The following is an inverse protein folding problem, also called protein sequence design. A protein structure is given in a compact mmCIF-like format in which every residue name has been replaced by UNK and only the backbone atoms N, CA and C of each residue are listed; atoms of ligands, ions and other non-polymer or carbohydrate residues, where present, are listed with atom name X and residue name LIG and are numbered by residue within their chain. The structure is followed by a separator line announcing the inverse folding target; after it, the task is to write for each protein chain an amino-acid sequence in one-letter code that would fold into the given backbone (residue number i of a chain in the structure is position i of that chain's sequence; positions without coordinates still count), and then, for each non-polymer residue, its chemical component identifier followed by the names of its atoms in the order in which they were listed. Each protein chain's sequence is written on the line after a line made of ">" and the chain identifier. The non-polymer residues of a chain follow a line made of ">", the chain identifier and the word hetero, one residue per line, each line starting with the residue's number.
data_IF_786135274130
#
_entry.id   IF_786135274130
#
_cell.length_a   1.000
_cell.length_b   1.000
_cell.length_c   1.000
_cell.angle_alpha   90.00
_cell.angle_beta   90.00
_cell.angle_gamma   90.00
#
_symmetry.space_group_name_H-M   'P 1'
#
loop_
_entity.id
_entity.type
_entity.pdbx_description
1 polymer ?
#
# COMPACT_ATOMS: atom_id res chain seq x y z
N UNK A 1 -19.05 12.15 13.74
CA UNK A 1 -18.72 11.52 12.26
C UNK A 1 -16.85 11.33 12.75
N UNK A 2 -16.74 10.01 12.01
CA UNK A 2 -15.58 8.63 11.88
C UNK A 2 -14.50 10.33 11.61
N UNK A 3 -13.59 9.88 12.70
CA UNK A 3 -12.06 10.44 12.35
C UNK A 3 -11.38 9.96 11.16
N UNK A 4 -11.44 9.08 10.55
CA UNK A 4 -11.43 8.33 9.44
C UNK A 4 -11.47 9.74 8.36
N UNK A 5 -13.30 9.48 8.25
CA UNK A 5 -13.82 10.09 7.38
C UNK A 5 -13.32 11.94 7.24
N UNK A 6 -13.14 12.43 8.12
CA UNK A 6 -12.66 14.06 8.47
C UNK A 6 -11.45 14.18 8.31
N UNK A 7 -10.72 13.22 8.62
CA UNK A 7 -8.90 13.04 8.16
C UNK A 7 -8.62 13.21 6.58
N UNK A 8 -9.16 12.20 5.71
CA UNK A 8 -9.29 12.01 4.14
C UNK A 8 -9.87 12.92 3.38
N UNK A 9 -10.39 13.81 4.18
CA UNK A 9 -10.87 15.01 3.31
C UNK A 9 -9.55 16.51 3.81
N UNK A 10 -9.14 16.09 4.53
CA UNK A 10 -7.91 17.27 5.08
C UNK A 10 -6.46 16.45 4.11
N UNK A 11 -6.52 15.18 4.25
CA UNK A 11 -5.65 14.68 3.38
C UNK A 11 -5.45 14.78 2.18
N UNK A 12 -7.04 14.29 1.19
CA UNK A 12 -7.26 14.77 -0.45
C UNK A 12 -7.25 15.97 -0.52
N UNK A 13 -7.98 17.24 0.43
CA UNK A 13 -7.43 18.84 0.09
C UNK A 13 -5.90 19.03 -0.38
N UNK A 14 -4.92 18.31 0.96
CA UNK A 14 -3.64 18.81 0.78
C UNK A 14 -2.97 17.77 -0.55
N UNK A 15 -3.47 16.89 -1.07
CA UNK A 15 -3.26 15.90 -2.28
C UNK A 15 -3.40 16.41 -3.47
N UNK A 16 -4.30 17.81 -3.41
CA UNK A 16 -4.98 18.14 -4.69
C UNK A 16 -4.31 19.48 -4.76
N UNK A 17 -3.99 20.78 -3.91
CA UNK A 17 -2.64 21.00 -4.07
C UNK A 17 -1.85 20.90 -4.04
N UNK A 18 -0.85 19.91 -3.80
CA UNK A 18 -0.15 19.22 -4.35
C UNK A 18 0.15 18.76 -5.64
N UNK A 19 -1.02 18.31 -5.97
CA UNK A 19 -1.56 18.29 -7.71
C UNK A 19 -1.61 19.70 -8.46
N UNK A 20 -1.35 20.76 -7.88
CA UNK A 20 -1.72 21.74 -8.79
C UNK A 20 -3.11 21.84 -9.44
N UNK A 21 -3.80 21.16 -8.99
CA UNK A 21 -5.33 21.07 -9.20
C UNK A 21 -5.99 21.76 -7.87
N UNK A 22 -7.14 22.65 -8.38
CA UNK A 22 -7.90 22.89 -7.89
C UNK A 22 -9.48 22.20 -7.72
N UNK A 23 -10.07 22.55 -6.66
CA UNK A 23 -11.51 22.11 -6.33
C UNK A 23 -12.56 22.27 -7.07
N UNK A 24 -12.41 23.79 -7.82
CA UNK A 24 -13.51 24.50 -8.62
C UNK A 24 -12.99 23.62 -10.19
N UNK A 25 -12.16 23.12 -10.56
CA UNK A 25 -11.65 22.73 -11.70
C UNK A 25 -11.87 21.28 -11.72
N UNK A 26 -12.31 20.87 -10.64
CA UNK A 26 -12.62 19.34 -10.69
C UNK A 26 -14.03 19.15 -10.41
N UNK A 27 -14.96 20.38 -9.61
CA UNK A 27 -15.91 20.16 -9.90
C UNK A 27 -17.06 20.21 -11.07
N UNK A 28 -18.18 18.77 -11.01
CA UNK A 28 -18.88 18.21 -12.03
C UNK A 28 -18.25 17.55 -13.05
N UNK A 29 -16.56 17.35 -13.05
CA UNK A 29 -15.69 16.08 -13.83
C UNK A 29 -16.23 14.80 -13.22
N UNK A 30 -15.31 14.01 -13.85
CA UNK A 30 -16.02 12.70 -13.91
C UNK A 30 -15.25 12.19 -13.52
N UNK A 31 -14.13 12.57 -12.59
CA UNK A 31 -13.27 12.12 -11.35
C UNK A 31 -13.45 10.97 -10.42
N UNK A 32 -13.44 10.15 -10.58
CA UNK A 32 -13.46 8.79 -9.40
C UNK A 32 -12.82 9.10 -8.58
N UNK A 33 -13.57 8.17 -7.16
CA UNK A 33 -13.20 8.21 -5.64
C UNK A 33 -13.10 6.70 -5.71
N UNK A 34 -11.69 5.78 -4.83
CA UNK A 34 -11.73 4.98 -4.73
C UNK A 34 -10.60 4.97 -3.28
N UNK A 35 -11.34 4.66 -2.24
CA UNK A 35 -10.97 4.51 -0.79
C UNK A 35 -11.14 3.31 -0.52
N UNK A 36 -9.78 2.94 0.06
CA UNK A 36 -9.26 1.47 0.55
C UNK A 36 -9.38 2.49 2.39
N UNK A 37 -10.43 0.98 3.06
CA UNK A 37 -10.31 1.11 4.73
C UNK A 37 -10.21 -0.20 4.90
N UNK A 38 -9.85 -0.54 6.45
CA UNK A 38 -9.56 -1.90 7.02
C UNK A 38 -10.59 -1.49 8.18
N UNK A 39 -9.67 -0.83 8.96
CA UNK A 39 -10.69 -0.41 10.39
C UNK A 39 -11.92 0.16 10.34
N UNK A 40 -12.87 -0.73 10.93
CA UNK A 40 -14.31 -0.05 11.60
C UNK A 40 -14.76 0.28 12.65
N UNK A 41 -13.66 -0.01 13.40
CA UNK A 41 -13.84 0.15 14.97
C UNK A 41 -14.86 1.61 15.70
N UNK A 42 -14.91 2.93 14.69
CA UNK A 42 -15.76 3.94 15.37
C UNK A 42 -17.34 3.50 15.09
N UNK A 43 -17.29 2.76 14.34
CA UNK A 43 -19.16 2.17 14.39
C UNK A 43 -19.60 1.65 15.22
N UNK A 44 -18.87 0.35 16.04
CA UNK A 44 -19.42 -0.06 16.61
C UNK A 44 -19.16 0.33 18.23
N UNK A 45 -18.23 1.44 18.32
CA UNK A 45 -18.17 2.62 19.36
C UNK A 45 -19.40 3.33 19.49
N UNK A 46 -20.06 3.99 18.87
CA UNK A 46 -21.45 4.26 18.83
C UNK A 46 -22.55 3.60 18.77
N UNK A 47 -22.26 2.20 18.61
CA UNK A 47 -23.40 1.67 18.96
C UNK A 47 -23.34 0.85 20.52
N UNK A 48 -22.46 1.24 21.05
CA UNK A 48 -22.43 0.78 22.70
C UNK A 48 -23.46 1.31 23.76
N UNK A 49 -24.08 2.35 23.33
CA UNK A 49 -25.19 2.40 23.94
C UNK A 49 -26.46 2.49 23.46
N UNK A 50 -26.85 1.25 23.75
CA UNK A 50 -28.33 1.13 22.84
C UNK A 50 -29.30 1.85 23.37
N UNK A 51 -29.43 2.57 23.79
CA UNK A 51 -30.78 3.50 24.19
C UNK A 51 -30.40 4.55 23.34
N UNK A 52 -29.13 4.74 22.94
CA UNK A 52 -28.84 6.36 21.91
C UNK A 52 -27.55 5.72 20.74
N UNK A 53 -28.58 5.75 19.83
CA UNK A 53 -28.38 5.68 18.32
C UNK A 53 -28.02 6.99 17.98
N UNK A 54 -27.09 8.01 17.48
CA UNK A 54 -27.18 9.26 16.66
C UNK A 54 -27.67 9.43 15.50
N UNK A 55 -28.60 10.28 15.26
CA UNK A 55 -29.28 10.16 13.66
C UNK A 55 -28.29 10.43 12.89
N UNK A 56 -27.07 10.92 12.81
CA UNK A 56 -26.08 10.79 11.43
C UNK A 56 -25.40 9.63 12.24
N UNK A 57 -25.55 8.39 12.85
CA UNK A 57 -24.69 7.15 12.71
C UNK A 57 -24.47 6.82 11.24
N UNK A 58 -25.21 6.37 10.17
CA UNK A 58 -25.20 5.62 8.95
C UNK A 58 -24.05 6.43 8.56
N UNK A 59 -24.30 8.04 8.26
CA UNK A 59 -23.75 8.98 7.39
C UNK A 59 -22.33 9.23 8.13
N UNK A 60 -22.27 8.89 9.64
CA UNK A 60 -21.35 9.19 9.97
C UNK A 60 -20.12 8.08 10.45
N UNK A 61 -20.35 7.03 10.07
CA UNK A 61 -19.41 5.96 10.06
C UNK A 61 -19.48 4.73 9.18
N UNK A 62 -20.69 4.87 8.32
CA UNK A 62 -20.42 3.90 6.86
C UNK A 62 -19.21 4.34 6.12
N UNK A 63 -18.44 2.87 5.79
CA UNK A 63 -17.19 3.07 4.90
C UNK A 63 -17.53 3.12 3.28
N UNK A 64 -18.83 3.17 2.90
CA UNK A 64 -19.37 3.55 1.60
C UNK A 64 -19.29 5.52 1.54
N UNK A 65 -19.39 5.76 2.69
CA UNK A 65 -19.16 7.08 3.16
C UNK A 65 -18.20 7.81 2.89
N UNK A 66 -17.00 7.26 2.82
CA UNK A 66 -15.79 7.47 3.27
C UNK A 66 -15.28 8.26 1.84
N UNK A 67 -15.87 7.09 0.96
CA UNK A 67 -15.60 7.59 -0.73
C UNK A 67 -16.71 8.82 -1.41
N UNK A 68 -18.20 8.49 -0.73
CA UNK A 68 -19.19 9.34 -1.25
C UNK A 68 -19.32 10.79 -0.55
N UNK A 69 -18.39 10.99 0.38
CA UNK A 69 -18.39 11.97 0.82
C UNK A 69 -17.23 13.34 0.74
N UNK A 70 -16.28 12.33 0.05
CA UNK A 70 -15.39 13.34 -0.42
C UNK A 70 -15.86 13.84 -2.37
N UNK A 71 -17.03 13.01 -2.87
CA UNK A 71 -17.15 13.12 -3.95
C UNK A 71 -18.25 14.20 -3.89
N UNK A 72 -19.23 14.04 -3.01
CA UNK A 72 -20.19 14.85 -2.20
C UNK A 72 -19.71 16.68 -2.41
N UNK A 73 -18.01 16.30 -1.33
CA UNK A 73 -18.13 17.83 -0.71
C UNK A 73 -17.01 18.46 -2.20
N UNK A 74 -16.73 17.47 -3.30
CA UNK A 74 -15.94 18.19 -4.57
C UNK A 74 -16.93 18.16 -5.56
N UNK A 75 -18.22 17.92 -5.50
CA UNK A 75 -18.89 17.99 -6.18
C UNK A 75 -18.67 16.83 -7.59
N UNK A 76 -17.95 15.50 -7.65
CA UNK A 76 -17.45 14.49 -8.17
C UNK A 76 -18.32 13.73 -8.63
N UNK A 77 -18.92 13.36 -10.15
CA UNK A 77 -19.55 12.50 -11.08
C UNK A 77 -19.53 11.50 -11.13
N UNK A 78 -17.42 10.81 -11.16
CA UNK A 78 -16.83 9.56 -11.80
C UNK A 78 -17.45 8.59 -10.40
N UNK A 79 -16.79 7.51 -10.59
CA UNK A 79 -16.74 6.67 -11.90
C UNK A 79 -18.06 6.65 -13.42
N UNK A 80 -17.69 6.51 -14.28
CA UNK A 80 -18.66 6.23 -15.08
C UNK A 80 -19.25 4.96 -15.26
N UNK A 81 -19.33 4.53 -16.29
CA UNK A 81 -19.99 2.70 -16.58
C UNK A 81 -18.59 2.53 -16.81
N UNK A 82 -18.84 1.33 -16.13
CA UNK A 82 -17.38 0.04 -16.42
C UNK A 82 -15.90 0.50 -15.53
N UNK A 83 -16.17 1.82 -14.88
CA UNK A 83 -15.28 2.22 -13.79
C UNK A 83 -14.48 3.64 -14.65
N UNK A 84 -15.00 4.02 -15.89
CA UNK A 84 -14.26 4.80 -16.29
C UNK A 84 -14.22 6.50 -15.64
N UNK A 85 -13.22 6.72 -15.74
CA UNK A 85 -12.85 8.58 -15.13
C UNK A 85 -11.62 9.02 -16.22
N UNK A 86 -11.97 10.12 -15.77
CA UNK A 86 -10.94 10.94 -16.95
C UNK A 86 -9.34 11.47 -15.59
N UNK A 87 -9.95 11.13 -14.51
CA UNK A 87 -8.79 11.20 -13.30
C UNK A 87 -9.19 10.60 -12.16
N UNK A 88 -8.24 10.40 -11.27
CA UNK A 88 -8.96 9.55 -10.18
C UNK A 88 -8.36 10.27 -8.74
N UNK A 89 -8.85 10.14 -7.66
CA UNK A 89 -8.31 10.30 -6.35
C UNK A 89 -8.44 9.08 -5.60
N UNK A 90 -7.39 8.72 -5.52
CA UNK A 90 -7.07 7.07 -4.73
C UNK A 90 -6.28 7.69 -2.87
N UNK A 91 -7.41 6.96 -2.40
CA UNK A 91 -7.71 7.30 -0.92
C UNK A 91 -7.59 6.11 0.31
N UNK A 92 -6.63 6.39 1.21
CA UNK A 92 -6.46 5.27 2.57
C UNK A 92 -7.03 5.60 3.47
N UNK A 93 -7.50 5.01 4.25
CA UNK A 93 -7.43 5.46 5.67
C UNK A 93 -7.36 4.07 6.76
N UNK A 94 -6.75 4.40 7.59
CA UNK A 94 -6.77 3.58 8.88
C UNK A 94 -6.42 4.51 10.03
N UNK A 95 -7.18 4.07 11.05
CA UNK A 95 -7.23 4.25 12.28
C UNK A 95 -7.71 3.45 13.42
N UNK A 96 -6.74 3.40 14.72
CA UNK A 96 -6.92 2.35 15.97
C UNK A 96 -7.33 3.42 16.96
N UNK A 97 -8.70 3.27 16.38
CA UNK A 97 -9.68 4.22 17.84
C UNK A 97 -10.43 2.99 18.88
N UNK A 98 -10.16 1.68 18.89
CA UNK A 98 -10.38 1.01 19.67
C UNK A 98 -9.69 -0.13 20.09
N UNK A 99 -9.34 -0.56 21.52
CA UNK A 99 -8.27 -1.90 21.92
C UNK A 99 -8.99 -3.23 21.26
N UNK A 100 -10.26 -3.34 21.19
CA UNK A 100 -10.53 -4.58 20.64
C UNK A 100 -10.20 -5.39 19.30
N UNK A 101 -9.97 -4.36 18.33
CA UNK A 101 -9.16 -5.15 17.23
C UNK A 101 -7.82 -5.51 17.41
N UNK A 102 -6.89 -4.64 18.07
CA UNK A 102 -5.56 -5.12 18.49
C UNK A 102 -5.81 -6.25 19.45
N UNK A 103 -6.77 -6.39 20.41
CA UNK A 103 -6.86 -8.05 21.22
C UNK A 103 -6.88 -9.17 20.02
N UNK A 104 -7.91 -8.40 19.10
CA UNK A 104 -8.21 -9.97 18.09
C UNK A 104 -7.18 -10.26 17.11
N UNK A 105 -6.22 -9.37 16.66
CA UNK A 105 -4.98 -9.55 16.08
C UNK A 105 -3.95 -10.21 16.69
N UNK A 106 -3.31 -9.29 18.39
CA UNK A 106 -3.14 -10.31 19.39
C UNK A 106 -3.09 -11.65 19.12
N UNK A 107 -4.58 -12.23 19.52
CA UNK A 107 -5.04 -13.39 19.76
C UNK A 107 -5.03 -14.60 18.87
N UNK A 108 -4.66 -14.10 17.67
CA UNK A 108 -5.12 -14.92 16.39
C UNK A 108 -3.47 -14.64 16.08
N UNK A 109 -2.11 -14.44 17.02
CA UNK A 109 -0.66 -14.54 16.94
C UNK A 109 -0.12 -14.01 15.92
N UNK A 110 -0.79 -12.93 14.70
CA UNK A 110 -0.22 -12.40 14.05
C UNK A 110 0.58 -10.80 14.22
N UNK A 111 0.26 -10.62 15.82
CA UNK A 111 1.43 -8.96 15.95
C UNK A 111 2.80 -9.36 16.78
N UNK A 112 3.57 -8.65 16.39
CA UNK A 112 4.92 -8.66 16.98
C UNK A 112 4.55 -8.55 18.62
N UNK A 113 4.95 -9.26 19.71
CA UNK A 113 5.09 -8.53 21.19
C UNK A 113 5.58 -7.03 21.18
N UNK A 114 6.64 -6.63 20.62
CA UNK A 114 7.55 -5.36 20.29
C UNK A 114 6.73 -4.54 19.54
N UNK A 115 5.48 -4.27 19.30
CA UNK A 115 4.67 -3.67 18.53
C UNK A 115 5.48 -3.17 17.04
N UNK A 116 6.70 -4.27 16.71
CA UNK A 116 7.16 -3.68 15.72
C UNK A 116 7.25 -4.16 14.48
N UNK A 117 7.60 -4.04 13.10
CA UNK A 117 7.86 -5.18 11.81
C UNK A 117 9.14 -5.19 11.69
N UNK A 118 9.56 -6.60 12.47
CA UNK A 118 11.27 -6.93 12.24
C UNK A 118 11.63 -7.19 10.87
N UNK A 119 10.82 -6.99 9.80
CA UNK A 119 11.11 -7.32 8.38
C UNK A 119 12.36 -7.56 7.86
N UNK A 120 12.59 -8.88 7.64
CA UNK A 120 13.66 -9.27 7.04
C UNK A 120 15.04 -9.66 8.16
N UNK A 121 14.70 -9.28 9.40
CA UNK A 121 15.60 -9.87 10.42
C UNK A 121 14.97 -11.23 11.02
N UNK A 122 16.06 -12.05 11.51
CA UNK A 122 15.92 -13.12 12.04
C UNK A 122 15.07 -13.28 13.63
N UNK A 123 14.23 -12.26 14.14
CA UNK A 123 13.78 -11.89 15.32
C UNK A 123 12.18 -11.24 14.51
N UNK A 124 12.09 -11.65 12.93
CA UNK A 124 10.59 -11.59 12.84
C UNK A 124 9.47 -12.52 13.38
N UNK A 125 8.85 -11.90 14.01
CA UNK A 125 7.70 -12.40 15.44
C UNK A 125 6.06 -12.04 14.76
N UNK A 126 5.71 -11.23 14.23
CA UNK A 126 5.09 -10.28 13.68
C UNK A 126 5.09 -9.62 13.46
N UNK A 127 3.63 -8.38 12.95
CA UNK A 127 3.87 -7.50 12.43
C UNK A 127 3.61 -6.08 14.02
N UNK A 128 3.94 -4.91 13.55
CA UNK A 128 3.21 -3.66 14.67
C UNK A 128 2.31 -3.25 13.78
N UNK A 129 1.07 -3.22 14.32
CA UNK A 129 -0.35 -1.97 13.68
C UNK A 129 0.13 -0.83 13.56
N UNK A 130 -0.14 0.34 12.79
CA UNK A 130 -0.16 1.42 12.51
C UNK A 130 -1.27 2.15 12.34
N UNK A 131 -1.01 2.80 12.12
CA UNK A 131 -2.05 4.18 11.49
C UNK A 131 -1.85 5.01 10.49
N UNK A 132 -2.62 5.53 9.54
CA UNK A 132 -2.18 6.05 8.29
C UNK A 132 -3.50 6.52 7.46
N UNK A 133 -3.30 8.02 6.97
CA UNK A 133 -4.09 8.24 5.97
C UNK A 133 -3.52 8.95 4.37
N UNK A 134 -3.74 8.45 3.99
CA UNK A 134 -2.89 8.76 2.56
C UNK A 134 -3.99 9.01 1.10
N UNK A 135 -3.24 9.99 0.21
CA UNK A 135 -4.07 10.32 -0.97
C UNK A 135 -3.15 10.67 -1.74
N UNK A 136 -3.72 10.09 -3.46
CA UNK A 136 -2.94 10.23 -4.84
C UNK A 136 -3.93 10.77 -5.16
N UNK A 137 -3.55 11.50 -6.34
CA UNK A 137 -4.36 12.19 -7.25
C UNK A 137 -3.62 11.44 -8.93
N UNK A 138 -5.08 10.58 -9.32
CA UNK A 138 -3.83 10.15 -11.03
C UNK A 138 -4.60 10.43 -11.87
N UNK A 139 -4.04 10.26 -12.74
CA UNK A 139 -4.04 11.05 -14.21
C UNK A 139 -3.63 10.13 -15.17
N UNK A 140 -4.32 10.28 -16.54
CA UNK A 140 -3.62 9.28 -17.95
C UNK A 140 -2.33 10.66 -17.53
N UNK A 141 -1.26 10.00 -18.27
CA UNK A 141 -0.10 11.24 -18.49
C UNK A 141 -0.20 12.31 -19.63
N UNK A 142 -0.85 11.70 -20.70
CA UNK A 142 -0.86 12.66 -21.75
C UNK A 142 -1.85 13.73 -21.43
N UNK A 143 -2.87 13.62 -20.28
CA UNK A 143 -3.92 14.47 -19.67
C UNK A 143 -2.87 15.22 -18.65
N UNK A 144 -2.39 14.77 -17.56
CA UNK A 144 -1.13 15.74 -16.84
C UNK A 144 0.04 16.57 -18.15
N UNK A 145 0.25 16.20 -18.88
CA UNK A 145 0.99 16.60 -19.69
C UNK A 145 0.21 17.64 -20.41
N UNK A 146 -1.06 18.03 -20.68
CA UNK A 146 -2.08 18.32 -21.22
C UNK A 146 -2.38 20.16 -20.98
N UNK A 147 -2.53 19.64 -19.48
CA UNK A 147 -3.05 20.33 -18.11
C UNK A 147 -1.86 21.20 -17.49
N UNK A 148 -0.78 20.44 -17.72
CA UNK A 148 0.18 21.06 -17.13
C UNK A 148 0.74 20.97 -15.79
N UNK A 149 -0.06 19.84 -14.97
CA UNK A 149 0.07 19.06 -13.78
C UNK A 149 1.16 18.49 -13.77
N UNK A 150 1.89 18.74 -12.33
CA UNK A 150 3.26 18.04 -11.73
C UNK A 150 3.49 16.31 -11.73
N UNK A 151 4.04 15.68 -12.57
CA UNK A 151 4.46 14.36 -12.67
C UNK A 151 5.15 14.20 -12.12
N UNK A 152 4.95 13.34 -10.47
CA UNK A 152 6.09 13.19 -9.38
C UNK A 152 6.39 11.62 -9.73
N UNK A 153 5.28 10.47 -10.29
CA UNK A 153 5.74 8.95 -11.35
C UNK A 153 4.62 8.86 -11.93
N UNK A 154 4.95 7.73 -12.61
CA UNK A 154 4.30 7.31 -13.61
C UNK A 154 3.79 5.50 -13.25
N UNK A 155 2.37 4.99 -13.46
CA UNK A 155 2.22 4.09 -12.36
C UNK A 155 2.62 3.28 -14.30
N UNK A 156 3.51 1.84 -14.52
CA UNK A 156 3.49 1.61 -15.67
C UNK A 156 2.70 0.36 -15.91
N UNK A 157 2.15 -0.21 -14.76
CA UNK A 157 1.25 -1.60 -14.64
C UNK A 157 0.83 -1.85 -13.33
N UNK A 158 0.03 -2.55 -12.85
CA UNK A 158 -0.67 -3.35 -12.02
C UNK A 158 -1.47 -4.43 -12.31
N UNK A 159 -1.04 -5.33 -11.01
CA UNK A 159 -2.19 -6.14 -11.43
C UNK A 159 -2.82 -6.71 -9.89
N UNK A 160 -4.06 -7.65 -9.90
CA UNK A 160 -4.23 -8.52 -8.72
C UNK A 160 -4.50 -9.77 -9.34
N UNK A 161 -4.88 -10.53 -8.16
CA UNK A 161 -5.14 -11.76 -7.69
C UNK A 161 -5.46 -12.17 -6.69
N UNK A 162 -6.21 -13.37 -6.54
CA UNK A 162 -6.20 -14.54 -5.18
C UNK A 162 -5.08 -15.79 -5.18
N UNK A 163 -5.03 -15.44 -3.86
CA UNK A 163 -4.07 -17.03 -3.36
C UNK A 163 -5.12 -17.89 -3.46
N UNK A 164 -6.22 -18.11 -3.79
CA UNK A 164 -7.00 -19.44 -4.39
C UNK A 164 -7.04 -20.09 -2.63
N UNK A 165 -6.98 -21.31 -2.84
CA UNK A 165 -7.37 -22.63 -1.66
C UNK A 165 -5.56 -22.42 -1.28
N UNK A 166 -5.07 -22.10 0.09
CA UNK A 166 -4.06 -22.42 0.85
C UNK A 166 -4.24 -23.46 2.15
N UNK A 167 -3.04 -23.70 2.70
CA UNK A 167 -3.76 -24.74 3.84
C UNK A 167 -4.30 -24.16 5.22
N UNK A 168 -4.69 -22.62 4.71
CA UNK A 168 -5.27 -21.92 6.18
C UNK A 168 -5.83 -20.78 5.22
N UNK A 169 -6.79 -20.36 5.25
CA UNK A 169 -7.29 -18.54 4.91
C UNK A 169 -6.97 -17.45 4.70
N UNK A 170 -5.61 -17.64 6.08
CA UNK A 170 -4.89 -16.76 6.26
C UNK A 170 -3.05 -16.52 6.13
N UNK A 171 -3.20 -17.94 5.02
CA UNK A 171 -1.95 -18.23 4.53
C UNK A 171 -1.34 -17.89 3.24
N UNK A 172 -0.55 -17.19 3.41
CA UNK A 172 -0.02 -16.78 1.69
C UNK A 172 -0.07 -17.88 1.00
N UNK A 173 0.43 -17.52 -0.64
CA UNK A 173 0.57 -18.12 -1.24
C UNK A 173 1.70 -17.72 -2.60
N UNK A 174 2.83 -18.35 -2.69
CA UNK A 174 4.45 -17.97 -2.64
C UNK A 174 4.07 -18.07 -4.50
N UNK A 175 3.54 -19.20 -5.13
CA UNK A 175 2.94 -19.31 -6.23
C UNK A 175 1.87 -18.42 -7.01
N UNK A 176 1.02 -18.14 -6.23
CA UNK A 176 0.27 -16.78 -6.60
C UNK A 176 0.95 -15.28 -6.76
N UNK A 177 1.88 -15.00 -5.15
CA UNK A 177 2.54 -14.30 -5.54
C UNK A 177 3.12 -13.62 -6.51
N UNK A 178 4.12 -14.84 -7.10
CA UNK A 178 5.03 -14.90 -8.17
C UNK A 178 3.59 -14.65 -9.77
N UNK A 179 2.76 -14.90 -9.74
CA UNK A 179 1.39 -14.75 -10.74
C UNK A 179 1.01 -13.47 -10.93
N UNK A 180 0.92 -12.89 -10.03
CA UNK A 180 0.49 -11.30 -9.96
C UNK A 180 1.77 -10.52 -10.05
N UNK A 181 2.66 -10.73 -9.84
CA UNK A 181 4.24 -9.94 -10.22
C UNK A 181 4.31 -10.52 -11.82
N UNK A 182 4.35 -11.91 -12.45
CA UNK A 182 4.64 -11.68 -13.58
C UNK A 182 3.35 -10.92 -14.56
N UNK A 183 2.55 -11.00 -13.91
CA UNK A 183 1.14 -10.49 -14.69
C UNK A 183 1.28 -8.70 -14.81
N UNK A 184 1.61 -8.17 -13.92
CA UNK A 184 2.17 -6.85 -13.64
C UNK A 184 2.80 -6.32 -14.74
N UNK A 185 4.36 -6.99 -14.66
CA UNK A 185 5.32 -6.88 -16.00
C UNK A 185 5.10 -7.35 -17.24
N UNK A 186 3.81 -7.77 -17.54
CA UNK A 186 3.60 -8.14 -18.69
C UNK A 186 2.19 -7.06 -19.28
N UNK A 187 1.92 -6.66 -18.85
CA UNK A 187 0.60 -5.49 -18.59
C UNK A 187 1.94 -4.57 -19.06
N UNK A 188 2.66 -4.22 -18.27
CA UNK A 188 3.52 -2.92 -17.99
C UNK A 188 4.47 -2.95 -19.49
N UNK A 189 4.23 -4.30 -19.99
CA UNK A 189 5.35 -4.61 -21.53
C UNK A 189 6.86 -4.10 -20.57
N UNK A 190 7.60 -4.57 -19.58
CA UNK A 190 8.83 -4.51 -19.20
C UNK A 190 9.05 -5.83 -18.53
N UNK A 191 10.43 -5.31 -19.07
CA UNK A 191 11.36 -6.57 -18.35
C UNK A 191 11.90 -6.64 -16.82
N UNK A 192 12.18 -7.73 -16.18
CA UNK A 192 12.66 -7.76 -14.75
C UNK A 192 13.87 -6.64 -14.63
N UNK A 193 15.19 -6.92 -15.71
CA UNK A 193 15.74 -6.25 -15.51
C UNK A 193 16.10 -5.06 -15.31
N UNK A 194 15.14 -4.05 -15.88
CA UNK A 194 14.77 -2.86 -15.90
C UNK A 194 14.46 -2.33 -14.79
N UNK A 195 14.36 -3.05 -13.36
CA UNK A 195 13.82 -2.84 -11.98
C UNK A 195 14.79 -2.98 -11.09
N UNK A 196 15.07 -1.96 -10.49
CA UNK A 196 16.18 -1.85 -9.32
C UNK A 196 15.76 -2.41 -7.87
N UNK A 197 14.57 -1.72 -7.81
CA UNK A 197 13.64 -2.20 -5.99
C UNK A 197 12.58 -2.27 -6.06
N UNK A 198 12.36 -3.33 -5.29
CA UNK A 198 10.88 -3.63 -4.61
C UNK A 198 10.87 -3.58 -3.44
N UNK A 199 9.90 -2.22 -3.09
CA UNK A 199 9.00 -2.49 -1.82
C UNK A 199 7.91 -3.80 -1.51
N UNK A 200 8.86 -4.63 -0.89
CA UNK A 200 7.96 -5.89 -0.05
C UNK A 200 6.28 -5.18 0.78
N UNK A 201 5.70 -6.00 0.55
CA UNK A 201 4.24 -6.32 1.51
C UNK A 201 5.06 -6.33 3.11
N UNK A 202 6.26 -7.09 2.99
CA UNK A 202 7.61 -6.81 3.99
C UNK A 202 6.61 -7.07 5.47
N UNK A 203 5.87 -8.02 6.14
CA UNK A 203 5.47 -7.69 7.79
C UNK A 203 6.56 -7.88 8.37
N UNK A 204 7.30 -9.05 8.49
CA UNK A 204 8.23 -9.17 9.57
C UNK A 204 7.61 -10.33 10.23
N UNK A 205 6.74 -11.25 9.48
CA UNK A 205 6.46 -12.47 10.10
C UNK A 205 7.16 -13.49 9.61
N UNK A 206 7.18 -14.89 10.62
CA UNK A 206 8.62 -15.30 10.71
C UNK A 206 8.27 -16.84 9.24
N UNK A 207 6.82 -16.75 8.80
CA UNK A 207 6.64 -17.28 7.07
C UNK A 207 6.21 -16.67 5.74
N UNK A 208 5.91 -15.54 6.50
CA UNK A 208 5.44 -14.62 4.86
C UNK A 208 7.00 -13.94 4.33
N UNK A 209 8.15 -13.69 5.06
CA UNK A 209 8.79 -12.78 4.37
C UNK A 209 10.08 -13.71 3.44
N UNK A 210 10.03 -15.32 4.09
CA UNK A 210 10.67 -16.29 3.57
C UNK A 210 10.13 -16.36 1.65
N UNK A 211 8.26 -16.04 1.74
CA UNK A 211 8.03 -16.76 0.69
C UNK A 211 7.58 -15.47 -0.06
N UNK A 212 7.52 -14.44 0.26
CA UNK A 212 7.63 -13.03 -0.45
C UNK A 212 9.01 -13.15 -1.21
N UNK A 213 10.34 -13.04 -0.63
CA UNK A 213 11.70 -12.99 -0.96
C UNK A 213 11.97 -14.03 -2.17
N UNK A 214 11.14 -15.47 -1.80
CA UNK A 214 11.24 -16.44 -3.40
C UNK A 214 10.39 -15.87 -4.04
N UNK A 215 9.39 -15.33 -3.60
CA UNK A 215 8.23 -15.11 -4.71
C UNK A 215 8.76 -14.10 -5.51
N UNK A 216 9.50 -13.37 -4.93
CA UNK A 216 10.49 -12.23 -6.34
C UNK A 216 11.58 -12.83 -6.57
N UNK A 217 12.33 -13.47 -6.12
CA UNK A 217 13.85 -14.16 -6.50
C UNK A 217 13.49 -14.74 -7.86
N UNK A 218 11.87 -15.68 -7.83
CA UNK A 218 11.97 -16.70 -8.76
C UNK A 218 11.51 -16.08 -9.98
N UNK A 219 10.81 -14.56 -9.83
CA UNK A 219 10.88 -13.75 -10.84
C UNK A 219 11.78 -13.30 -11.70
N UNK A 220 12.99 -12.64 -10.74
CA UNK A 220 13.77 -11.15 -11.16
C UNK A 220 15.06 -12.20 -11.20
N UNK A 221 14.87 -13.16 -11.02
CA UNK A 221 16.21 -14.07 -11.65
C UNK A 221 16.44 -14.85 -12.55
N UNK A 222 17.17 -15.36 -13.18
CA UNK A 222 18.55 -14.60 -13.07
C UNK A 222 18.68 -12.99 -13.38
N UNK A 223 19.42 -12.54 -12.64
CA UNK A 223 20.07 -10.94 -13.30
C UNK A 223 21.27 -11.14 -13.27
N UNK A 224 20.91 -10.38 -14.88
CA UNK A 224 22.95 -9.84 -15.10
C UNK A 224 23.46 -8.79 -14.23
N UNK A 225 24.01 -8.29 -13.56
CA UNK A 225 24.54 -7.26 -13.04
C UNK A 225 24.30 -7.18 -11.54
N UNK A 226 24.34 -5.49 -11.00
CA UNK A 226 23.99 -5.76 -9.14
C UNK A 226 22.78 -6.65 -8.91
N UNK A 227 22.92 -6.58 -7.80
CA UNK A 227 21.59 -7.34 -6.76
C UNK A 227 20.42 -6.16 -7.09
N UNK A 228 18.85 -7.12 -7.30
CA UNK A 228 17.64 -5.86 -6.72
C UNK A 228 17.56 -5.93 -5.31
N UNK A 229 17.58 -4.59 -5.17
CA UNK A 229 17.01 -3.79 -3.82
C UNK A 229 16.26 -4.48 -3.41
N UNK A 230 15.82 -4.82 -2.01
CA UNK A 230 14.23 -5.09 -1.78
C UNK A 230 14.52 -4.32 -0.08
N UNK A 231 13.14 -3.60 0.40
CA UNK A 231 13.00 -3.22 1.62
C UNK A 231 11.75 -2.96 1.94
N UNK A 232 10.80 -2.57 3.08
CA UNK A 232 9.65 -2.36 3.50
C UNK A 232 9.73 -1.07 4.00
N UNK A 233 9.07 -0.02 3.82
CA UNK A 233 8.79 0.60 4.55
C UNK A 233 7.85 0.36 6.21
N UNK A 234 7.37 -0.34 6.44
CA UNK A 234 6.91 -0.96 7.68
C UNK A 234 7.60 -1.06 8.71
N UNK A 235 9.57 -0.97 8.92
CA UNK A 235 10.00 -1.43 9.73
C UNK A 235 10.15 0.38 10.29
N UNK A 236 9.33 1.17 9.79
CA UNK A 236 10.00 2.41 10.02
C UNK A 236 8.30 3.11 10.71
N UNK A 237 7.36 2.61 9.89
CA UNK A 237 6.34 3.41 10.45
C UNK A 237 5.39 2.16 10.67
N UNK A 238 5.59 1.26 10.45
CA UNK A 238 4.68 0.29 11.06
C UNK A 238 3.74 -0.38 10.36
N UNK A 239 3.00 -1.39 10.18
CA UNK A 239 1.47 -1.95 8.88
C UNK A 239 0.35 -1.04 9.24
N UNK A 240 0.08 -0.32 8.29
CA UNK A 240 -0.99 0.82 8.29
C UNK A 240 -2.24 -0.02 7.86
N UNK A 241 -2.26 -1.22 7.85
CA UNK A 241 -3.28 -2.28 6.97
C UNK A 241 -3.87 -1.66 5.85
N UNK A 242 -4.45 -1.55 6.07
CA UNK A 242 -5.80 -0.77 4.63
C UNK A 242 -4.83 0.64 3.91
N UNK A 243 -4.47 1.36 4.92
CA UNK A 243 -3.42 2.30 4.14
C UNK A 243 -2.02 2.33 3.82
N UNK A 244 -1.69 0.66 3.32
CA UNK A 244 -0.22 0.24 3.68
C UNK A 244 0.51 0.17 1.91
N UNK A 245 -0.61 0.16 0.98
CA UNK A 245 -0.20 -0.02 -0.03
C UNK A 245 -0.02 1.45 -0.63
N UNK A 246 -1.07 2.60 -0.30
CA UNK A 246 -0.24 3.84 -0.74
C UNK A 246 0.80 4.37 0.40
N UNK A 247 1.11 3.83 1.77
CA UNK A 247 2.32 4.42 2.49
C UNK A 247 3.49 3.89 1.82
N UNK A 248 3.50 2.49 0.80
CA UNK A 248 4.40 2.31 0.15
C UNK A 248 5.10 3.03 -0.97
N UNK A 249 3.72 3.46 -1.98
CA UNK A 249 3.89 4.47 -2.91
C UNK A 249 4.51 5.76 -2.78
N UNK A 250 4.34 6.27 -1.63
CA UNK A 250 4.68 7.29 -1.32
C UNK A 250 6.00 7.44 -1.08
N UNK A 251 6.99 6.50 0.03
CA UNK A 251 7.73 6.26 0.03
C UNK A 251 8.45 6.08 -1.12
N UNK A 252 8.44 5.35 -1.79
CA UNK A 252 8.78 4.95 -3.42
C UNK A 252 8.86 5.72 -4.11
N UNK A 253 8.03 7.19 -4.72
CA UNK A 253 7.87 8.06 -5.07
C UNK A 253 8.96 8.66 -4.12
N UNK A 254 8.83 8.87 -3.61
CA UNK A 254 10.41 10.24 -2.77
C UNK A 254 11.28 9.21 -2.47
N UNK A 255 11.39 8.14 -2.69
CA UNK A 255 12.68 7.61 -2.93
C UNK A 255 13.38 8.04 -4.67
N UNK A 256 12.36 8.05 -5.33
CA UNK A 256 12.42 8.00 -6.90
C UNK A 256 13.01 9.64 -7.36
N UNK A 257 12.37 10.51 -6.62
CA UNK A 257 12.82 11.93 -6.50
C UNK A 257 14.28 12.42 -5.68
N UNK A 258 14.33 11.80 -4.39
CA UNK A 258 15.92 11.76 -4.06
C UNK A 258 16.63 11.02 -4.47
N UNK A 259 16.32 10.09 -5.43
CA UNK A 259 17.48 9.26 -5.92
C UNK A 259 18.33 8.05 -5.18
N UNK A 260 17.76 8.03 -4.22
CA UNK A 260 17.96 6.97 -2.90
C UNK A 260 17.18 6.25 -2.34
N UNK A 261 17.71 5.02 -1.83
CA UNK A 261 16.75 4.22 -1.21
C UNK A 261 16.66 3.79 0.20
N UNK A 262 15.57 4.60 0.64
CA UNK A 262 15.72 4.48 2.45
C UNK A 262 15.61 2.94 2.85
N UNK A 263 16.64 2.89 4.04
CA UNK A 263 16.80 1.55 4.59
C UNK A 263 15.33 0.94 5.26
N UNK A 264 15.38 -0.26 5.23
CA UNK A 264 14.60 -1.03 6.41
C UNK A 264 15.20 -0.71 7.76
N UNK A 265 14.68 -0.38 8.23
CA UNK A 265 14.98 0.02 9.68
C UNK A 265 15.75 -1.27 10.82
N UNK A 266 16.16 -1.33 12.00
CA UNK A 266 16.47 -2.54 12.65
C UNK A 266 16.63 -3.70 12.38
N UNK A 267 16.84 -4.25 11.20
CA UNK A 267 17.64 -5.09 10.62
C UNK A 267 19.11 -5.67 11.25
N UNK A 268 19.44 -6.24 12.41
CA UNK A 268 20.54 -6.34 12.75
C UNK A 268 21.17 -7.97 12.37
N UNK A 269 20.38 -9.18 12.38
CA UNK A 269 20.84 -10.25 11.85
C UNK A 269 19.55 -10.89 10.41
N UNK A 270 20.09 -10.73 9.40
CA UNK A 270 19.14 -11.13 8.32
C UNK A 270 18.69 -12.71 8.79
N UNK A 271 17.46 -12.86 8.14
CA UNK A 271 16.94 -14.45 8.49
C UNK A 271 17.32 -15.35 7.80
N UNK A 272 17.95 -16.81 8.05
CA UNK A 272 18.41 -17.39 7.07
C UNK A 272 17.89 -18.29 6.43
N UNK A 273 16.64 -18.37 6.30
CA UNK A 273 15.72 -18.97 5.42
C UNK A 273 15.22 -18.15 4.35
N UNK A 274 16.00 -16.70 4.24
CA UNK A 274 16.08 -16.09 3.23
C UNK A 274 16.59 -16.02 2.27
N UNK A 275 16.22 -16.54 0.56
CA UNK A 275 17.48 -16.60 -0.22
C UNK A 275 17.63 -15.47 -1.03
N UNK A 276 18.98 -15.32 -0.55
CA UNK A 276 19.09 -13.91 -0.87
C UNK A 276 20.18 -13.83 -2.07
N UNK A 277 21.37 -14.55 -1.92
CA UNK A 277 22.55 -14.59 -2.23
C UNK A 277 21.99 -15.45 -3.81
N UNK A 278 21.55 -16.42 -3.86
CA UNK A 278 21.01 -17.68 -4.52
C UNK A 278 19.95 -17.06 -5.99
N UNK A 279 19.26 -16.12 -5.22
CA UNK A 279 18.44 -14.87 -6.14
C UNK A 279 18.85 -13.44 -6.26
N UNK A 280 20.54 -13.58 -6.34
CA UNK A 280 21.09 -12.15 -6.20
C UNK A 280 20.31 -10.71 -5.89
N UNK A 281 20.07 -10.87 -4.87
CA UNK A 281 19.03 -9.61 -3.71
C UNK A 281 19.93 -8.97 -2.36
N UNK A 282 19.15 -7.82 -2.14
CA UNK A 282 20.22 -7.40 -1.35
C UNK A 282 18.99 -6.49 -0.40
N UNK A 283 18.90 -6.96 0.77
CA UNK A 283 18.01 -5.97 2.01
C UNK A 283 18.66 -4.74 1.95
N UNK A 284 17.56 -3.55 1.63
CA UNK A 284 18.63 -2.21 1.94
C UNK A 284 18.62 -1.90 3.48
N UNK A 285 19.76 -2.21 4.22
CA UNK A 285 20.24 -1.91 5.81
C UNK A 285 20.17 -0.53 6.38
N UNK A 286 20.72 0.01 4.74
CA UNK A 286 21.34 1.30 4.80
C UNK A 286 21.04 2.52 3.65
N UNK A 287 21.03 3.69 3.53
CA UNK A 287 20.61 4.55 2.81
C UNK A 287 21.48 3.81 1.53
N UNK A 288 20.64 3.79 0.49
CA UNK A 288 21.56 3.31 -0.68
C UNK A 288 21.51 4.71 -1.91
N UNK A 289 22.05 4.39 -2.93
CA UNK A 289 21.71 5.20 -4.24
C UNK A 289 20.81 4.80 -4.93
N UNK A 290 20.30 4.80 -5.58
CA UNK A 290 19.39 4.41 -7.18
C UNK A 290 20.14 4.39 -7.94
N UNK A 291 20.77 3.15 -8.25
CA UNK A 291 21.46 2.36 -9.57
C UNK A 291 21.06 2.83 -10.72
N UNK A 292 20.32 3.65 -11.36
CA UNK A 292 20.28 3.50 -12.45
C UNK A 292 19.61 5.07 -12.51
N UNK A 293 19.92 6.00 -13.83
CA UNK A 293 19.33 7.38 -14.12
C UNK A 293 17.61 7.15 -13.93
N UNK A 294 17.30 6.19 -14.69
CA UNK A 294 15.77 5.52 -14.99
C UNK A 294 15.65 4.67 -13.99
N UNK A 295 14.78 5.62 -13.00
CA UNK A 295 14.16 4.87 -11.88
C UNK A 295 13.24 4.41 -11.58
N UNK A 296 12.86 2.64 -11.74
CA UNK A 296 12.34 1.49 -11.30
C UNK A 296 11.88 1.27 -10.38
N UNK A 297 10.75 0.70 -9.46
CA UNK A 297 10.29 0.21 -8.82
C UNK A 297 9.41 -0.69 -9.01
N UNK A 298 8.94 -2.13 -7.97
CA UNK A 298 7.67 -2.35 -7.88
C UNK A 298 7.41 -2.31 -6.15
N UNK A 299 5.84 -2.68 -6.10
CA UNK A 299 5.58 -2.52 -5.21
C UNK A 299 4.25 -3.52 -4.92
N UNK A 300 5.08 -4.39 -3.42
CA UNK A 300 4.13 -5.29 -3.32
C UNK A 300 3.03 -5.24 -2.27
N UNK A 301 1.99 -5.84 -2.20
CA UNK A 301 0.58 -5.51 -0.95
C UNK A 301 -0.03 -6.91 -0.78
N UNK A 302 0.52 -7.67 -0.06
CA UNK A 302 -0.55 -9.00 0.11
C UNK A 302 -1.41 -9.08 1.49
N UNK A 303 -2.68 -9.16 1.04
CA UNK A 303 -3.73 -9.10 2.08
C UNK A 303 -3.66 -10.53 2.73
N UNK A 304 -4.08 -9.82 3.82
CA UNK A 304 -4.64 -11.23 5.13
C UNK A 304 -5.44 -12.51 4.35
N UNK A 305 -6.59 -11.82 3.45
CA UNK A 305 -7.59 -12.95 3.33
C UNK A 305 -6.96 -13.59 1.50
N UNK A 306 -5.72 -13.40 1.44
CA UNK A 306 -5.47 -13.21 0.04
C UNK A 306 -5.44 -12.75 -1.09
N UNK A 307 -6.00 -11.91 -0.98
CA UNK A 307 -5.79 -10.68 -2.26
C UNK A 307 -4.67 -10.20 -2.29
N UNK A 308 -3.61 -10.84 -3.62
CA UNK A 308 -2.51 -10.14 -4.01
C UNK A 308 -2.48 -8.49 -4.68
N UNK A 309 -1.63 -7.27 -4.50
CA UNK A 309 -1.47 -6.60 -5.19
C UNK A 309 0.12 -6.30 -5.94
N UNK A 310 0.22 -5.90 -7.06
CA UNK A 310 1.87 -5.64 -7.64
C UNK A 310 1.71 -4.80 -8.19
#
# INVERSE_FOLDING_TARGET
>A
MDPQQRKLLQVVYECLQSSGTTMESLSGSSTGVFVANFSVDFQPMQARDPDYIHRYQASGSGATVMSNRISHVLNLQGPRYAGDCESAIVASANLIMSPEPHIGAAKSGVLSPTGTCHTFDSSADGYGRAEGVNAIYVKRLSAALRDGNPIRAIIKGSAVNASGRTPGISLPSGNMQEVVIRKAYRDAGLDFADTDYVECHGTGTPVGDPIEVDAIGRCFSPRQGPPLIIGSVKTNVGHSEGASGLTSIIKVVKSMEEGRIAPSYGVKKLNPKLILEERNLKVATQMENWPRALRRASINSFGYGGANAH
#
